data_IF_741569939128
#
_entry.id   IF_741569939128
#
_cell.length_a   1.000
_cell.length_b   1.000
_cell.length_c   1.000
_cell.angle_alpha   90.00
_cell.angle_beta   90.00
_cell.angle_gamma   90.00
#
_symmetry.space_group_name_H-M   'P 1'
#
loop_
_entity.id
_entity.type
_entity.pdbx_description
1 polymer ?
#
# COMPACT_ATOMS: atom_id res chain seq x y z
N UNK A 1 5.81 -9.32 -5.99
CA UNK A 1 6.62 -10.33 -5.64
C UNK A 1 7.87 -10.50 -5.99
N UNK A 2 9.06 -10.98 -5.35
CA UNK A 2 9.99 -11.73 -5.00
C UNK A 2 9.98 -13.20 -4.95
N UNK A 3 11.20 -13.63 -5.88
CA UNK A 3 11.35 -14.86 -5.62
C UNK A 3 12.98 -15.07 -5.61
N UNK A 4 13.79 -15.50 -4.44
CA UNK A 4 15.24 -16.09 -4.25
C UNK A 4 15.30 -17.52 -4.31
N UNK A 5 16.35 -17.40 -5.09
CA UNK A 5 16.81 -18.78 -5.34
C UNK A 5 18.20 -19.27 -5.00
N UNK A 6 18.12 -20.18 -3.59
CA UNK A 6 19.25 -20.72 -3.18
C UNK A 6 19.46 -21.86 -3.42
N UNK A 7 19.93 -22.48 -2.09
CA UNK A 7 20.47 -23.73 -2.43
C UNK A 7 19.67 -24.99 -1.62
N UNK A 8 19.47 -26.21 -1.67
CA UNK A 8 19.17 -27.28 -0.47
C UNK A 8 20.41 -27.74 -0.37
N UNK A 9 19.86 -28.24 1.37
CA UNK A 9 21.11 -28.93 1.93
C UNK A 9 20.47 -29.30 3.01
N UNK A 10 20.82 -29.90 3.65
CA UNK A 10 21.39 -30.86 5.37
C UNK A 10 21.01 -29.76 6.08
N UNK A 11 20.12 -29.37 7.20
CA UNK A 11 19.75 -29.04 7.85
C UNK A 11 21.60 -28.58 8.93
N UNK A 12 22.03 -30.13 8.75
CA UNK A 12 23.59 -30.15 9.81
C UNK A 12 24.28 -29.50 9.16
N UNK A 13 24.09 -29.31 7.66
CA UNK A 13 25.46 -29.01 6.56
C UNK A 13 25.21 -27.92 5.91
N UNK A 14 24.83 -26.56 6.71
CA UNK A 14 24.59 -25.48 6.12
C UNK A 14 25.35 -24.93 4.82
N UNK A 15 26.87 -25.17 5.26
CA UNK A 15 27.91 -25.01 4.53
C UNK A 15 28.00 -25.43 3.13
N UNK A 16 27.13 -26.29 2.40
CA UNK A 16 26.89 -27.06 1.23
C UNK A 16 25.74 -26.20 0.77
N UNK A 17 24.82 -25.37 1.43
CA UNK A 17 23.64 -25.28 0.83
C UNK A 17 23.99 -23.48 0.90
N UNK A 18 22.39 -22.71 0.09
CA UNK A 18 21.74 -21.01 0.37
C UNK A 18 21.01 -21.16 0.88
N UNK A 19 20.80 -20.22 2.13
CA UNK A 19 19.66 -20.54 2.76
C UNK A 19 18.84 -19.65 2.10
N UNK A 20 17.79 -19.91 1.85
CA UNK A 20 16.39 -18.96 1.24
C UNK A 20 15.71 -18.03 2.44
N UNK A 21 15.76 -18.87 3.61
CA UNK A 21 14.75 -18.34 4.54
C UNK A 21 15.56 -17.32 5.16
N UNK A 22 17.07 -17.31 5.06
CA UNK A 22 17.76 -16.07 5.82
C UNK A 22 18.06 -15.11 4.86
N UNK A 23 18.44 -15.10 3.39
CA UNK A 23 18.49 -14.17 2.52
C UNK A 23 17.09 -13.39 2.37
N UNK A 24 15.45 -14.24 2.43
CA UNK A 24 14.17 -13.49 2.56
C UNK A 24 14.21 -12.75 3.69
N UNK A 25 14.93 -12.97 5.02
CA UNK A 25 14.72 -12.37 6.29
C UNK A 25 15.87 -11.12 6.61
N UNK A 26 16.95 -11.39 5.69
CA UNK A 26 17.42 -10.27 5.57
C UNK A 26 17.06 -9.37 4.57
N UNK A 27 16.57 -9.34 3.42
CA UNK A 27 16.07 -8.50 2.30
C UNK A 27 14.67 -8.39 3.04
N UNK A 28 13.89 -8.60 3.92
CA UNK A 28 12.38 -8.34 4.06
C UNK A 28 13.17 -6.63 5.83
N UNK A 29 13.86 -7.32 6.67
CA UNK A 29 14.34 -6.55 7.16
C UNK A 29 15.11 -5.29 6.76
N UNK A 30 15.84 -5.38 5.79
CA UNK A 30 16.97 -4.44 5.13
C UNK A 30 16.03 -3.14 4.62
N UNK A 31 15.09 -3.98 3.46
CA UNK A 31 13.80 -3.09 3.14
C UNK A 31 13.44 -1.90 3.77
N UNK A 32 13.03 -2.18 5.04
CA UNK A 32 12.43 -1.05 5.90
C UNK A 32 13.38 -0.48 5.53
N UNK A 33 14.68 -0.35 5.37
CA UNK A 33 15.61 1.11 5.77
C UNK A 33 15.35 2.21 4.34
N UNK A 34 14.20 1.63 3.59
CA UNK A 34 14.20 2.42 2.10
C UNK A 34 13.34 3.58 2.72
N UNK A 35 12.18 3.17 3.10
CA UNK A 35 11.12 3.85 3.89
C UNK A 35 12.39 5.02 4.99
N UNK A 36 12.86 4.29 6.26
CA UNK A 36 13.17 5.00 7.03
C UNK A 36 14.31 5.91 6.88
N UNK A 37 14.89 5.10 6.14
CA UNK A 37 16.44 5.97 5.70
C UNK A 37 16.60 6.81 4.38
N UNK A 38 15.89 6.35 3.50
CA UNK A 38 15.82 6.79 1.82
C UNK A 38 14.90 8.10 1.60
N UNK A 39 13.16 7.88 1.92
CA UNK A 39 12.41 8.44 1.79
C UNK A 39 12.22 9.63 2.53
N UNK A 40 12.33 10.90 2.01
CA UNK A 40 11.71 12.18 2.52
C UNK A 40 11.32 11.85 3.90
N UNK A 41 10.99 12.65 5.10
CA UNK A 41 10.29 12.24 6.72
C UNK A 41 8.93 13.27 6.05
N UNK A 42 8.97 14.11 5.25
CA UNK A 42 7.40 14.80 4.70
C UNK A 42 6.64 14.41 3.83
N UNK A 43 7.35 12.73 3.18
CA UNK A 43 6.96 12.57 1.85
C UNK A 43 5.82 11.09 2.69
N UNK A 44 4.92 10.61 2.43
CA UNK A 44 4.64 9.37 2.56
C UNK A 44 4.58 8.55 1.79
N UNK A 45 5.55 7.43 2.41
CA UNK A 45 5.76 5.72 1.89
C UNK A 45 5.23 5.01 2.41
N UNK A 46 4.93 4.01 2.63
CA UNK A 46 4.44 2.24 3.15
C UNK A 46 5.03 1.43 2.22
N UNK A 47 5.97 0.46 2.76
CA UNK A 47 6.81 -0.97 2.37
C UNK A 47 6.36 -1.92 3.02
N UNK A 48 5.63 -3.11 2.62
CA UNK A 48 4.80 -4.02 3.62
C UNK A 48 5.11 -5.34 2.51
N UNK A 49 5.48 -6.33 3.21
CA UNK A 49 5.56 -7.71 3.31
C UNK A 49 4.41 -8.25 3.90
N UNK A 50 3.74 -8.70 3.48
CA UNK A 50 2.21 -9.35 4.03
C UNK A 50 2.47 -11.13 3.81
N UNK A 51 3.57 -11.40 2.65
CA UNK A 51 3.43 -13.00 2.35
C UNK A 51 4.92 -13.13 2.37
N UNK A 52 5.54 -14.20 3.17
CA UNK A 52 6.82 -14.70 3.58
C UNK A 52 6.63 -16.64 3.09
N UNK A 53 7.07 -17.38 2.32
CA UNK A 53 6.52 -18.74 2.01
C UNK A 53 8.30 -18.86 1.58
N UNK A 54 8.82 -20.48 2.64
CA UNK A 54 10.34 -20.71 2.25
C UNK A 54 10.16 -22.11 2.82
N UNK A 55 10.95 -22.40 2.34
CA UNK A 55 11.62 -24.31 2.89
C UNK A 55 10.23 -24.93 2.18
N UNK A 56 10.53 -26.21 2.88
CA UNK A 56 9.73 -27.67 2.78
C UNK A 56 9.44 -27.97 3.75
N UNK A 57 10.69 -28.27 4.50
CA UNK A 57 10.89 -29.08 6.10
C UNK A 57 11.83 -29.07 6.71
N UNK A 58 11.93 -29.08 8.40
CA UNK A 58 12.23 -28.47 9.47
C UNK A 58 13.71 -28.78 9.11
N UNK A 59 14.06 -29.42 8.44
CA UNK A 59 15.77 -30.54 8.69
C UNK A 59 16.50 -30.00 7.55
N UNK A 60 15.78 -29.29 6.24
CA UNK A 60 16.47 -29.04 5.13
C UNK A 60 16.58 -27.51 4.84
N UNK A 61 17.59 -26.86 4.38
CA UNK A 61 17.70 -25.89 4.07
C UNK A 61 16.86 -25.11 3.10
N UNK A 62 15.81 -24.29 3.09
CA UNK A 62 15.57 -23.75 2.01
C UNK A 62 16.03 -23.55 0.54
N UNK A 63 15.75 -23.69 -0.23
CA UNK A 63 16.42 -23.66 -1.99
C UNK A 63 15.33 -22.30 -2.07
N UNK A 64 14.21 -22.15 -1.84
CA UNK A 64 13.28 -21.15 -2.70
C UNK A 64 12.56 -20.35 -1.38
N UNK A 65 12.63 -19.07 -1.52
CA UNK A 65 11.68 -18.55 -1.13
C UNK A 65 11.16 -16.82 -1.88
N UNK A 66 9.82 -17.36 -1.92
CA UNK A 66 8.97 -16.35 -1.90
C UNK A 66 8.15 -14.81 -1.43
N UNK A 67 8.17 -13.70 -1.70
CA UNK A 67 7.65 -12.77 -0.82
C UNK A 67 7.04 -12.07 -1.45
N UNK A 68 5.46 -11.72 -0.88
CA UNK A 68 4.89 -10.75 -1.63
C UNK A 68 4.37 -9.77 -1.00
N UNK A 69 4.45 -8.74 -1.45
CA UNK A 69 4.46 -7.45 -0.74
C UNK A 69 3.50 -6.47 -1.34
N UNK A 70 3.31 -5.21 -0.70
CA UNK A 70 3.01 -3.85 -1.45
C UNK A 70 3.64 -2.31 -1.10
N UNK A 71 3.76 -1.65 -1.87
CA UNK A 71 3.97 -0.05 -1.46
C UNK A 71 3.39 0.61 -1.86
N UNK A 72 3.31 1.89 -0.87
CA UNK A 72 2.25 2.70 -1.18
C UNK A 72 3.08 4.26 -1.29
N UNK A 73 2.76 5.53 -1.99
CA UNK A 73 3.47 6.50 -1.85
C UNK A 73 2.57 7.41 -2.82
N UNK A 74 2.39 8.81 -2.65
CA UNK A 74 1.68 9.79 -3.32
C UNK A 74 2.30 10.58 -4.35
N UNK A 75 3.90 10.30 -4.08
CA UNK A 75 4.76 10.73 -5.08
C UNK A 75 5.46 9.52 -6.06
N UNK A 76 5.86 10.29 -7.25
CA UNK A 76 5.71 9.03 -8.61
C UNK A 76 6.96 8.73 -7.91
N UNK A 77 8.52 10.11 -7.78
CA UNK A 77 9.64 10.21 -7.97
C UNK A 77 10.04 9.35 -6.06
N UNK A 78 9.27 9.14 -5.34
CA UNK A 78 9.69 8.52 -4.65
C UNK A 78 9.19 6.80 -4.43
N UNK A 79 7.91 6.64 -5.77
CA UNK A 79 7.67 5.47 -5.98
C UNK A 79 8.73 4.94 -6.58
N UNK A 80 8.92 5.79 -7.97
CA UNK A 80 10.80 5.64 -8.53
C UNK A 80 12.10 4.62 -7.67
N UNK A 81 12.38 5.41 -6.72
CA UNK A 81 13.42 5.25 -5.83
C UNK A 81 13.27 4.57 -4.76
N UNK A 82 12.16 4.03 -4.42
CA UNK A 82 11.38 3.16 -3.90
C UNK A 82 11.82 1.69 -5.12
N UNK A 83 11.53 1.32 -5.80
CA UNK A 83 11.52 0.00 -6.59
C UNK A 83 13.24 0.09 -7.65
N UNK A 84 13.68 1.03 -7.60
CA UNK A 84 15.62 1.11 -7.61
C UNK A 84 16.02 0.46 -6.40
N UNK A 85 15.76 1.30 -5.24
CA UNK A 85 16.47 0.96 -3.60
C UNK A 85 16.37 -1.01 -3.40
N UNK A 86 14.89 -1.47 -3.62
CA UNK A 86 14.54 -2.70 -3.94
C UNK A 86 15.39 -3.53 -4.39
N UNK A 87 15.35 -3.36 -6.00
CA UNK A 87 16.00 -4.20 -6.86
C UNK A 87 17.88 -4.13 -6.60
N UNK A 88 18.37 -3.27 -6.42
CA UNK A 88 19.72 -2.86 -5.55
C UNK A 88 20.19 -3.30 -4.38
N UNK A 89 19.28 -3.41 -3.62
CA UNK A 89 19.17 -4.35 -2.24
C UNK A 89 19.06 -5.91 -2.73
N UNK A 90 18.32 -6.20 -3.19
CA UNK A 90 18.13 -7.71 -3.72
C UNK A 90 19.56 -7.98 -4.70
N UNK A 91 19.94 -7.45 -5.46
CA UNK A 91 21.01 -7.83 -6.40
C UNK A 91 22.36 -7.78 -5.29
N UNK A 92 22.51 -6.76 -4.12
CA UNK A 92 23.55 -6.75 -2.94
C UNK A 92 23.12 -8.46 -2.78
N UNK A 93 22.50 -8.84 -2.03
CA UNK A 93 22.28 -9.71 -1.20
C UNK A 93 22.19 -11.27 -2.00
N UNK A 94 21.87 -10.91 -3.13
CA UNK A 94 22.10 -12.14 -4.20
C UNK A 94 24.13 -12.59 -4.62
N UNK A 95 24.57 -11.31 -4.93
CA UNK A 95 25.88 -11.31 -5.46
C UNK A 95 27.04 -11.57 -3.81
N UNK A 96 26.57 -11.00 -2.43
CA UNK A 96 27.56 -11.11 -1.23
C UNK A 96 26.93 -12.78 -1.36
N UNK A 97 25.72 -13.90 -1.31
CA UNK A 97 25.15 -15.38 -1.18
C UNK A 97 25.62 -16.44 -2.01
N UNK A 98 25.90 -15.70 -3.53
CA UNK A 98 25.91 -16.53 -4.52
C UNK A 98 24.80 -17.20 -5.07
N UNK A 99 23.17 -16.68 -4.18
CA UNK A 99 21.75 -16.65 -4.61
C UNK A 99 21.24 -16.21 -6.28
N UNK A 100 20.36 -16.38 -6.45
CA UNK A 100 19.26 -15.63 -7.72
C UNK A 100 18.33 -14.86 -7.12
N UNK A 101 17.68 -13.94 -7.68
CA UNK A 101 16.66 -13.83 -7.89
C UNK A 101 15.82 -12.71 -8.38
N UNK A 102 14.37 -12.71 -8.85
CA UNK A 102 13.69 -11.82 -9.59
C UNK A 102 12.87 -11.34 -8.96
N UNK A 103 12.38 -10.12 -9.06
CA UNK A 103 11.46 -9.21 -8.60
C UNK A 103 10.68 -9.44 -10.08
N UNK A 104 8.92 -9.44 -9.71
CA UNK A 104 7.98 -8.33 -9.88
C UNK A 104 7.03 -7.56 -9.96
N UNK A 105 7.86 -6.54 -10.11
CA UNK A 105 7.01 -4.36 -9.66
C UNK A 105 6.10 -4.21 -10.13
N UNK A 106 4.71 -4.98 -9.94
CA UNK A 106 3.26 -4.10 -10.68
C UNK A 106 3.35 -2.59 -10.06
N UNK A 107 3.48 -1.99 -10.98
CA UNK A 107 2.89 -0.65 -11.05
C UNK A 107 1.61 -0.30 -10.95
N UNK A 108 0.91 0.19 -10.14
CA UNK A 108 -0.67 0.28 -9.75
C UNK A 108 -1.13 1.81 -10.31
N UNK A 109 -1.99 1.87 -10.29
CA UNK A 109 -2.72 3.59 -10.56
C UNK A 109 -1.86 4.49 -9.81
N UNK A 110 -1.76 5.81 -10.27
CA UNK A 110 -1.11 6.63 -9.46
C UNK A 110 -2.05 7.51 -8.59
N UNK A 111 -1.28 8.42 -8.15
CA UNK A 111 -2.14 8.67 -6.52
C UNK A 111 -3.18 9.87 -7.52
N UNK A 112 -4.62 9.58 -6.57
CA UNK A 112 -5.79 10.47 -7.15
C UNK A 112 -5.34 11.50 -6.21
N UNK A 113 -5.60 12.60 -7.69
CA UNK A 113 -5.22 14.08 -7.43
C UNK A 113 -6.14 14.72 -7.92
N UNK A 114 -7.83 15.54 -6.96
CA UNK A 114 -8.64 16.21 -7.30
C UNK A 114 -8.30 17.69 -7.74
N UNK A 115 -9.23 17.45 -8.73
CA UNK A 115 -8.98 19.61 -9.32
C UNK A 115 -9.24 20.29 -8.19
N UNK A 116 -8.26 20.94 -8.16
CA UNK A 116 -8.76 22.45 -6.98
C UNK A 116 -10.33 22.83 -7.29
N UNK A 117 -10.41 23.49 -8.56
CA UNK A 117 -11.61 23.92 -8.77
C UNK A 117 -13.12 22.74 -8.63
N UNK A 118 -12.79 21.92 -8.95
CA UNK A 118 -14.09 20.84 -8.37
C UNK A 118 -14.28 20.76 -7.38
N UNK A 119 -12.84 20.11 -6.53
CA UNK A 119 -12.75 20.50 -5.25
C UNK A 119 -13.43 21.17 -4.04
N UNK A 120 -13.05 23.14 -4.89
CA UNK A 120 -13.69 24.10 -4.01
C UNK A 120 -15.03 24.21 -4.28
N UNK A 121 -15.51 23.34 -5.69
CA UNK A 121 -16.83 23.19 -5.61
C UNK A 121 -18.18 22.25 -5.32
N UNK A 122 -17.26 21.37 -4.49
CA UNK A 122 -18.11 20.36 -3.72
C UNK A 122 -17.82 20.97 -2.62
N UNK A 123 -16.63 21.51 -2.11
CA UNK A 123 -16.85 22.10 -0.39
C UNK A 123 -17.75 23.28 -0.52
N UNK A 124 -18.29 24.27 -1.26
CA UNK A 124 -18.92 25.14 -1.36
C UNK A 124 -20.08 24.63 -1.11
N UNK A 125 -20.74 23.66 -1.80
CA UNK A 125 -22.06 22.47 -2.09
C UNK A 125 -22.27 22.66 -0.93
N UNK A 126 -21.35 21.49 -0.34
CA UNK A 126 -21.33 20.84 1.46
C UNK A 126 -21.69 21.65 2.22
N UNK A 127 -20.78 22.86 1.68
CA UNK A 127 -21.05 24.02 3.38
C UNK A 127 -22.48 24.73 3.45
N UNK A 128 -23.01 25.17 2.25
CA UNK A 128 -24.15 25.70 2.03
C UNK A 128 -25.29 24.44 2.42
N UNK A 129 -25.24 23.27 2.21
CA UNK A 129 -25.94 22.21 2.68
C UNK A 129 -26.01 22.13 4.44
N UNK A 130 -24.80 21.90 4.74
CA UNK A 130 -24.35 20.98 6.08
C UNK A 130 -24.03 22.27 7.34
N UNK A 131 -23.73 23.52 6.45
CA UNK A 131 -22.64 24.06 7.94
C UNK A 131 -21.51 24.28 7.31
N UNK A 132 -20.49 25.18 7.45
CA UNK A 132 -19.16 25.09 8.00
C UNK A 132 -18.75 23.54 8.79
N UNK A 133 -19.35 24.07 10.31
CA UNK A 133 -19.07 22.19 11.17
C UNK A 133 -19.42 21.31 10.43
N UNK A 134 -20.38 21.01 9.80
CA UNK A 134 -20.59 19.97 8.96
C UNK A 134 -19.53 19.61 7.60
N UNK A 135 -18.52 20.40 8.00
CA UNK A 135 -17.64 19.81 6.67
C UNK A 135 -16.04 19.81 7.18
N UNK A 136 -15.35 18.77 6.75
CA UNK A 136 -14.05 18.15 7.83
C UNK A 136 -13.22 18.26 6.35
N UNK A 137 -12.28 19.30 6.39
CA UNK A 137 -11.15 19.27 5.19
C UNK A 137 -10.07 18.08 5.67
N UNK A 138 -9.92 17.11 4.71
CA UNK A 138 -9.27 15.93 5.22
C UNK A 138 -7.97 16.59 4.37
N UNK A 139 -6.77 16.54 5.35
CA UNK A 139 -5.26 16.92 4.60
C UNK A 139 -4.96 15.45 4.47
N UNK A 140 -4.74 14.84 3.15
CA UNK A 140 -3.88 13.58 3.02
C UNK A 140 -4.54 12.50 3.45
N UNK A 141 -4.93 11.55 2.83
CA UNK A 141 -5.37 10.32 3.11
C UNK A 141 -4.62 9.34 2.45
N UNK A 142 -4.07 8.23 3.00
CA UNK A 142 -3.08 7.40 2.22
C UNK A 142 -4.30 6.42 1.51
N UNK A 143 -4.14 6.39 0.41
CA UNK A 143 -4.51 4.96 -0.72
C UNK A 143 -5.34 3.55 -0.74
N UNK A 144 -6.57 4.46 0.63
CA UNK A 144 -7.74 3.59 -0.02
C UNK A 144 -8.92 5.14 0.58
N UNK A 145 -9.70 5.20 -0.18
CA UNK A 145 -10.71 5.82 -0.07
C UNK A 145 -11.09 5.70 1.41
N UNK A 146 -10.65 6.34 2.30
CA UNK A 146 -11.43 6.11 3.67
C UNK A 146 -12.25 7.14 4.10
N UNK A 147 -13.92 6.29 3.77
CA UNK A 147 -14.92 6.69 3.95
C UNK A 147 -15.30 7.00 5.65
N UNK A 148 -14.74 8.25 6.03
CA UNK A 148 -15.49 9.29 7.07
C UNK A 148 -17.32 9.07 7.35
N UNK A 149 -17.85 8.03 8.05
CA UNK A 149 -18.96 8.36 8.42
C UNK A 149 -19.49 10.04 8.86
N UNK A 150 -20.00 10.70 7.98
CA UNK A 150 -20.64 12.08 8.98
C UNK A 150 -21.77 11.63 8.85
N UNK A 151 -22.25 11.55 10.54
CA UNK A 151 -23.62 11.33 10.77
C UNK A 151 -24.74 12.54 10.51
N UNK A 152 -25.64 12.01 9.45
CA UNK A 152 -26.86 12.61 9.09
C UNK A 152 -28.01 12.37 9.23
N UNK A 153 -28.86 12.91 9.89
CA UNK A 153 -30.02 12.61 9.64
C UNK A 153 -30.34 14.04 8.36
N UNK A 154 -30.82 13.44 7.14
CA UNK A 154 -31.25 13.94 5.92
C UNK A 154 -32.05 13.17 5.44
N UNK A 155 -33.47 13.33 5.82
CA UNK A 155 -34.61 13.24 4.76
C UNK A 155 -34.01 13.53 3.61
N UNK A 156 -34.37 11.60 2.66
CA UNK A 156 -33.58 11.86 1.19
C UNK A 156 -34.90 12.39 0.92
N UNK A 157 -36.40 12.73 1.37
CA UNK A 157 -37.50 13.04 0.22
C UNK A 157 -37.45 14.07 -0.37
N UNK A 158 -36.37 15.27 0.12
CA UNK A 158 -36.08 16.34 -0.77
C UNK A 158 -35.10 16.31 -1.72
N UNK A 159 -34.64 15.34 -1.99
CA UNK A 159 -33.09 15.27 -2.75
C UNK A 159 -33.59 15.30 -4.52
N UNK A 160 -34.78 15.89 -4.44
CA UNK A 160 -35.53 16.07 -6.28
C UNK A 160 -34.94 17.70 -6.43
N UNK A 161 -34.34 18.11 -5.97
CA UNK A 161 -33.63 19.60 -6.28
C UNK A 161 -32.13 19.59 -6.34
N UNK A 162 -31.51 18.56 -6.00
CA UNK A 162 -30.22 18.49 -6.05
C UNK A 162 -29.35 18.63 -7.84
N UNK A 163 -29.24 19.48 -8.51
CA UNK A 163 -28.88 19.70 -9.71
C UNK A 163 -27.33 18.26 -10.60
N UNK A 164 -26.76 17.75 -9.38
CA UNK A 164 -26.04 16.67 -9.56
C UNK A 164 -26.46 15.63 -9.11
N UNK A 165 -26.27 14.21 -10.07
CA UNK A 165 -26.51 12.80 -10.18
C UNK A 165 -25.14 12.71 -9.18
N UNK A 166 -25.39 12.74 -7.66
CA UNK A 166 -24.87 11.98 -7.18
C UNK A 166 -24.68 10.56 -7.27
N UNK A 167 -23.96 10.01 -7.54
CA UNK A 167 -23.63 8.08 -7.30
C UNK A 167 -23.82 7.91 -6.06
N UNK A 168 -25.18 7.74 -5.70
CA UNK A 168 -24.63 6.93 -4.41
C UNK A 168 -24.83 4.85 -4.64
N UNK A 169 -23.98 4.62 -4.06
CA UNK A 169 -23.74 3.54 -3.89
C UNK A 169 -24.38 2.72 -2.89
N UNK A 170 -25.62 2.30 -2.98
CA UNK A 170 -26.46 1.22 -1.82
C UNK A 170 -25.34 0.63 -1.44
N UNK A 171 -24.63 0.11 -0.39
CA UNK A 171 -24.21 -0.99 0.42
C UNK A 171 -25.92 -1.33 1.54
N UNK A 172 -25.90 -2.59 1.26
CA UNK A 172 -26.71 -3.34 2.26
C UNK A 172 -26.20 -2.61 3.59
N UNK A 173 -27.42 -1.79 3.99
CA UNK A 173 -27.23 -0.57 5.44
C UNK A 173 -28.67 -1.65 6.23
N UNK A 174 -28.29 -2.71 6.91
CA UNK A 174 -29.38 -2.88 8.64
C UNK A 174 -28.69 -2.20 9.05
N UNK A 175 -29.40 -0.78 9.40
CA UNK A 175 -29.09 -0.16 10.95
C UNK A 175 -27.93 0.93 11.04
N UNK A 176 -27.71 1.21 9.55
CA UNK A 176 -26.76 2.71 9.70
C UNK A 176 -27.45 4.01 9.35
N UNK A 177 -27.51 4.99 10.16
CA UNK A 177 -28.01 6.19 9.61
C UNK A 177 -26.76 7.37 9.12
N UNK A 178 -26.45 7.30 7.94
CA UNK A 178 -25.61 8.58 7.60
C UNK A 178 -25.08 8.59 6.32
N UNK A 179 -25.08 9.47 5.23
CA UNK A 179 -24.18 9.61 3.88
C UNK A 179 -23.10 9.84 4.04
N UNK A 180 -22.15 9.02 2.60
CA UNK A 180 -20.97 8.77 2.59
C UNK A 180 -20.82 9.71 1.26
N UNK A 181 -19.75 10.89 1.55
CA UNK A 181 -19.13 11.49 0.56
C UNK A 181 -17.85 10.98 0.14
N UNK A 182 -17.51 10.52 -1.10
CA UNK A 182 -16.61 10.44 -1.84
C UNK A 182 -15.60 11.46 -2.39
N UNK A 183 -14.92 12.31 -1.51
CA UNK A 183 -14.23 13.31 -2.73
C UNK A 183 -12.46 12.86 -3.10
#
# INVERSE_FOLDING_TARGET
>A
TINIHGKTAHGAKPNQGIDAVVLGSQFVMAAQTIVSRKVDPLDNAVVTFGIFNAGTRYNIIAGDCTLDGTVRTLNEDTRAMIEDSMRKLLDGICLQSGATADIVYGRGYPALVNHEKDAALIRKTAVSLFGEDGVVDVKQHETEPTIKQVPFDVDVRDAREIPFRLQIRHGHLRGIRGLMFVV
#
